data_IF_634910858207
#
_entry.id   IF_634910858207
#
_cell.length_a   1.000
_cell.length_b   1.000
_cell.length_c   1.000
_cell.angle_alpha   90.00
_cell.angle_beta   90.00
_cell.angle_gamma   90.00
#
_symmetry.space_group_name_H-M   'P 1'
#
loop_
_entity.id
_entity.type
_entity.pdbx_description
1 polymer ?
#
# COMPACT_ATOMS: atom_id res chain seq x y z
N UNK A 1 -13.90 -12.31 8.45
CA UNK A 1 -14.18 -11.23 7.65
C UNK A 1 -13.16 -10.57 7.86
N UNK A 2 -12.50 -9.82 6.83
CA UNK A 2 -11.07 -9.13 6.69
C UNK A 2 -11.18 -7.16 7.77
N UNK A 3 -10.65 -7.08 8.16
CA UNK A 3 -10.66 -5.61 8.57
C UNK A 3 -9.88 -4.40 7.73
N UNK A 4 -9.79 -3.19 7.46
CA UNK A 4 -9.08 -2.05 7.03
C UNK A 4 -7.65 -2.41 7.58
N UNK A 5 -7.39 -2.58 8.75
CA UNK A 5 -6.48 -2.60 9.70
C UNK A 5 -5.89 -4.24 9.33
N UNK A 6 -6.30 -5.28 9.21
CA UNK A 6 -5.77 -6.51 8.63
C UNK A 6 -5.45 -6.00 7.01
N UNK A 7 -5.94 -5.61 6.50
CA UNK A 7 -5.49 -5.68 4.94
C UNK A 7 -4.23 -4.99 4.72
N UNK A 8 -4.37 -3.45 5.43
CA UNK A 8 -2.92 -2.91 5.74
C UNK A 8 -1.65 -3.33 6.31
N UNK A 9 -2.05 -3.88 7.53
CA UNK A 9 -0.89 -4.43 7.90
C UNK A 9 -0.17 -5.63 7.13
N UNK A 10 -0.99 -6.42 6.40
CA UNK A 10 -0.68 -7.49 5.55
C UNK A 10 0.05 -7.07 4.70
N UNK A 11 0.17 -5.64 3.95
CA UNK A 11 0.76 -5.00 2.82
C UNK A 11 1.62 -4.51 3.07
N UNK A 12 1.94 -3.79 4.74
CA UNK A 12 2.85 -3.24 5.13
C UNK A 12 3.60 -4.08 5.91
N UNK A 13 3.65 -5.68 5.83
CA UNK A 13 4.63 -6.52 5.78
C UNK A 13 5.07 -7.03 4.80
N UNK A 14 4.26 -6.87 3.68
CA UNK A 14 5.17 -7.26 2.54
C UNK A 14 6.25 -5.98 2.11
N UNK A 15 5.82 -4.71 1.91
CA UNK A 15 7.19 -3.81 2.07
C UNK A 15 7.78 -3.58 3.26
N UNK A 16 8.09 -5.17 3.58
CA UNK A 16 9.29 -4.90 4.84
C UNK A 16 8.75 -4.18 6.09
N UNK A 17 7.75 -3.67 6.40
CA UNK A 17 7.80 -2.84 7.28
C UNK A 17 6.55 -3.86 8.88
N UNK A 18 7.35 -4.11 9.86
CA UNK A 18 7.14 -4.73 10.68
C UNK A 18 5.84 -4.12 11.64
N UNK A 19 4.99 -4.86 12.24
CA UNK A 19 4.40 -4.86 13.21
C UNK A 19 4.64 -4.63 14.97
N UNK A 20 4.17 -3.91 16.14
CA UNK A 20 4.55 -3.75 16.87
C UNK A 20 6.43 -3.17 16.88
N UNK A 21 6.82 -2.78 16.02
CA UNK A 21 8.28 -2.10 16.00
C UNK A 21 8.31 -0.89 15.11
N UNK A 22 7.64 -0.84 13.65
CA UNK A 22 7.40 0.37 12.64
C UNK A 22 6.69 0.71 12.81
N UNK A 23 5.53 0.07 13.54
CA UNK A 23 4.18 0.64 13.12
C UNK A 23 3.26 0.12 14.42
N UNK A 24 2.06 0.16 15.26
CA UNK A 24 1.08 -0.40 15.96
C UNK A 24 0.00 -0.97 14.60
N UNK A 25 -0.05 -2.35 15.34
CA UNK A 25 -1.48 -2.65 14.17
C UNK A 25 -2.73 -1.86 13.86
N UNK A 26 -2.99 -1.08 15.41
CA UNK A 26 -4.36 -0.41 15.67
C UNK A 26 -3.97 0.85 14.41
N UNK A 27 -3.08 0.84 14.48
CA UNK A 27 -2.66 2.52 13.59
C UNK A 27 -2.17 2.44 12.40
N UNK A 28 -1.98 1.23 11.69
CA UNK A 28 -1.68 0.42 10.07
C UNK A 28 -2.52 1.42 9.37
N UNK A 29 -3.84 2.36 9.10
CA UNK A 29 -4.19 2.99 8.79
C UNK A 29 -3.55 4.51 8.20
N UNK A 30 -3.19 4.88 9.57
CA UNK A 30 -1.66 6.15 9.35
C UNK A 30 -0.67 6.15 9.11
N UNK A 31 -0.26 4.93 9.26
CA UNK A 31 0.91 4.44 8.51
C UNK A 31 1.07 4.29 7.73
N UNK A 32 -0.12 3.72 7.05
CA UNK A 32 -0.13 3.55 5.06
C UNK A 32 -0.47 4.54 4.71
N UNK A 33 -0.79 5.51 5.38
CA UNK A 33 -0.56 7.01 4.85
C UNK A 33 0.27 7.61 4.63
N UNK A 34 1.32 7.54 5.69
CA UNK A 34 3.09 8.52 6.17
C UNK A 34 3.18 7.48 4.46
N UNK A 35 3.53 6.08 4.14
CA UNK A 35 4.31 4.95 3.21
C UNK A 35 3.57 5.61 1.73
N UNK A 36 2.56 6.09 1.76
CA UNK A 36 1.82 6.74 0.15
C UNK A 36 1.00 5.43 -0.57
N UNK A 37 0.55 4.34 0.38
CA UNK A 37 -0.49 3.12 0.68
C UNK A 37 -1.68 4.27 0.29
N UNK A 38 -2.18 4.97 1.17
CA UNK A 38 -3.54 5.62 1.63
C UNK A 38 -3.36 7.20 1.30
N UNK A 39 -4.19 7.88 1.28
CA UNK A 39 -4.43 9.09 1.21
C UNK A 39 -5.31 9.41 2.67
N UNK A 40 -5.01 10.68 3.62
CA UNK A 40 -5.90 10.87 4.24
C UNK A 40 -7.57 10.51 4.46
N UNK A 41 -7.70 11.24 3.39
CA UNK A 41 -9.10 11.61 2.52
C UNK A 41 -9.77 10.21 2.52
N UNK A 42 -9.21 9.38 1.86
CA UNK A 42 -9.71 8.15 1.09
C UNK A 42 -9.78 7.25 3.03
N UNK A 43 -9.02 7.06 3.71
CA UNK A 43 -8.99 6.22 5.11
C UNK A 43 -10.00 7.18 5.90
N UNK A 44 -10.33 8.23 5.90
CA UNK A 44 -11.40 9.05 6.28
C UNK A 44 -12.69 8.30 5.58
N UNK A 45 -12.97 8.20 4.50
CA UNK A 45 -13.78 7.74 3.68
C UNK A 45 -14.16 6.15 3.94
N UNK A 46 -13.42 5.36 4.24
CA UNK A 46 -13.25 3.92 4.20
C UNK A 46 -13.85 3.82 5.85
N UNK A 47 -13.26 4.16 6.41
CA UNK A 47 -13.48 4.71 8.04
C UNK A 47 -15.27 4.85 7.85
N UNK A 48 -15.93 5.97 7.67
CA UNK A 48 -16.85 6.41 7.91
C UNK A 48 -17.87 5.36 7.06
N UNK A 49 -17.64 4.83 5.67
CA UNK A 49 -18.53 4.18 5.51
C UNK A 49 -18.07 2.44 4.96
N UNK A 50 -17.75 2.16 6.06
CA UNK A 50 -16.93 0.66 6.41
C UNK A 50 -16.38 0.44 5.21
N UNK A 51 -15.53 -1.30 5.49
CA UNK A 51 -14.39 -2.11 4.82
C UNK A 51 -15.27 -2.39 4.05
N UNK A 52 -14.92 -3.02 2.04
CA UNK A 52 -15.26 -3.96 1.80
C UNK A 52 -14.02 -4.02 0.39
N UNK A 53 -14.42 -5.24 -0.18
CA UNK A 53 -13.35 -5.65 -1.06
C UNK A 53 -12.80 -5.01 -2.21
N UNK A 54 -13.76 -3.96 -2.70
CA UNK A 54 -13.02 -2.99 -3.58
C UNK A 54 -11.84 -2.06 -2.77
N UNK A 55 -12.04 -1.79 -1.62
CA UNK A 55 -11.11 -0.97 -0.32
C UNK A 55 -9.44 -1.88 -0.52
N UNK A 56 -9.84 -3.60 -0.70
CA UNK A 56 -8.70 -4.15 -0.72
C UNK A 56 -7.96 -4.33 -2.33
N UNK A 57 -8.73 -3.94 -2.89
CA UNK A 57 -8.31 -4.03 -4.49
C UNK A 57 -7.71 -2.42 -4.65
N UNK A 58 -8.35 -1.85 -3.92
CA UNK A 58 -6.89 -0.37 -4.41
C UNK A 58 -6.20 -0.12 -3.19
N UNK A 59 -5.88 -0.42 -2.09
CA UNK A 59 -4.97 -0.79 -1.46
C UNK A 59 -3.68 -1.63 -2.33
N UNK A 60 -4.20 -2.78 -2.30
CA UNK A 60 -3.00 -3.93 -3.41
C UNK A 60 -2.77 -3.30 -4.65
N UNK A 61 -3.05 -2.20 -4.94
CA UNK A 61 -3.10 -1.26 -6.59
C UNK A 61 -2.16 0.22 -5.87
N UNK A 62 -2.20 0.78 -5.01
CA UNK A 62 -1.30 2.23 -4.35
C UNK A 62 -0.32 1.62 -3.57
N UNK A 63 0.02 0.40 -3.47
CA UNK A 63 0.94 -0.10 -2.49
C UNK A 63 2.14 -0.06 -3.45
N UNK A 64 1.24 -0.86 -5.13
CA UNK A 64 2.71 -0.59 -5.69
C UNK A 64 3.81 0.87 -6.20
N UNK A 65 3.17 2.00 -5.46
CA UNK A 65 3.78 3.06 -5.23
C UNK A 65 3.96 3.58 -4.18
N UNK A 66 3.88 3.11 -2.94
CA UNK A 66 4.60 2.53 -1.64
C UNK A 66 5.78 2.58 -1.70
N UNK A 67 6.75 3.33 -0.55
CA UNK A 67 8.01 2.69 -0.68
C UNK A 67 7.80 1.77 0.47
N UNK A 68 9.14 0.66 -0.42
CA UNK A 68 9.48 -0.65 0.73
C UNK A 68 10.31 0.12 1.95
N UNK A 69 10.78 -0.57 2.83
CA UNK A 69 11.40 -0.13 4.34
C UNK A 69 12.53 0.04 3.91
N UNK A 70 13.24 1.17 4.75
CA UNK A 70 14.74 1.27 4.23
C UNK A 70 15.19 1.02 3.16
N UNK A 71 14.50 1.75 1.94
CA UNK A 71 14.48 1.46 0.71
C UNK A 71 14.01 2.90 0.30
N UNK A 72 15.07 3.66 -0.56
CA UNK A 72 14.76 5.12 -1.78
C UNK A 72 14.06 3.95 -2.78
N UNK A 73 13.50 3.64 -2.77
CA UNK A 73 12.51 3.03 -4.06
C UNK A 73 10.96 2.33 -3.91
N UNK A 74 10.35 1.95 -4.64
CA UNK A 74 8.92 1.99 -4.30
C UNK A 74 8.79 0.70 -4.48
N UNK A 75 7.51 -0.21 -4.43
CA UNK A 75 7.41 -1.72 -4.70
C UNK A 75 7.36 -1.75 -5.99
N UNK A 76 6.89 -1.17 -6.96
CA UNK A 76 7.22 -1.24 -8.45
C UNK A 76 8.31 -1.23 -8.95
N UNK A 77 8.97 -0.54 -8.74
CA UNK A 77 10.62 0.15 -8.72
C UNK A 77 11.14 -1.53 -8.47
N UNK A 78 11.67 -2.04 -7.38
CA UNK A 78 11.64 -2.92 -6.38
C UNK A 78 11.43 -4.31 -7.66
N UNK A 79 10.15 -4.47 -7.74
CA UNK A 79 9.91 -5.67 -8.56
C UNK A 79 10.62 -5.65 -10.27
N UNK A 80 10.57 -4.25 -10.88
CA UNK A 80 11.22 -4.28 -11.98
C UNK A 80 13.07 -4.45 -11.70
N UNK A 81 14.01 -3.72 -10.28
CA UNK A 81 14.93 -4.54 -10.14
C UNK A 81 15.34 -6.34 -9.98
N UNK A 82 13.85 -6.58 -9.66
CA UNK A 82 14.14 -8.18 -9.43
C UNK A 82 13.82 -8.66 -10.41
N UNK A 83 13.58 -8.05 -11.79
CA UNK A 83 13.25 -8.55 -13.03
C UNK A 83 11.84 -9.37 -13.22
N UNK A 84 10.72 -9.08 -12.24
CA UNK A 84 9.53 -9.63 -12.01
C UNK A 84 8.40 -9.14 -13.41
N UNK A 85 8.76 -7.69 -13.22
CA UNK A 85 8.08 -7.23 -14.72
C UNK A 85 8.89 -6.12 -15.18
N UNK A 86 8.66 -5.96 -16.93
CA UNK A 86 9.37 -4.85 -17.10
C UNK A 86 9.51 -3.77 -16.53
N UNK A 87 10.47 -2.66 -16.99
CA UNK A 87 10.12 -1.22 -16.64
C UNK A 87 8.92 -0.25 -17.73
N UNK A 88 8.54 -0.95 -19.13
CA UNK A 88 7.72 -0.62 -19.99
C UNK A 88 6.12 -1.50 -18.93
N UNK A 89 6.23 -2.10 -18.43
CA UNK A 89 4.91 -2.63 -18.07
C UNK A 89 4.92 -1.86 -16.46
N UNK A 90 5.87 -1.45 -15.85
CA UNK A 90 5.48 -0.95 -14.32
C UNK A 90 4.84 0.68 -15.07
N UNK A 91 5.56 1.39 -15.93
CA UNK A 91 5.18 2.62 -16.39
C UNK A 91 3.84 2.23 -17.07
N UNK A 92 3.11 1.59 -17.74
CA UNK A 92 2.13 1.10 -18.16
C UNK A 92 0.90 1.22 -17.23
N UNK A 93 1.06 0.05 -15.87
CA UNK A 93 0.56 0.54 -14.89
C UNK A 93 0.21 1.77 -14.21
N UNK A 94 1.01 2.18 -13.75
CA UNK A 94 1.60 3.56 -13.44
C UNK A 94 0.53 4.81 -14.10
N UNK A 95 0.59 4.68 -15.31
CA UNK A 95 -0.33 5.55 -16.48
C UNK A 95 -1.89 5.51 -16.18
N UNK A 96 -2.10 3.98 -16.31
CA UNK A 96 -3.56 3.16 -16.34
C UNK A 96 -4.63 3.72 -15.21
N UNK A 97 -3.99 4.23 -14.17
CA UNK A 97 -5.17 5.19 -12.73
C UNK A 97 -4.24 6.16 -12.30
N UNK A 98 -4.93 7.24 -12.35
CA UNK A 98 -3.79 8.45 -11.68
C UNK A 98 -5.12 8.18 -10.21
N UNK A 99 -3.45 8.96 -9.40
CA UNK A 99 -3.94 8.85 -7.73
C UNK A 99 -4.75 10.22 -7.59
#
# INVERSE_FOLDING_TARGET
>A
TATLEQSLTFVLRSLGYVDGTDFEWTKSPEFAEAVGILLPRDSEKIIRRGFCRDHVVYISYYALRARMKNSGVTLIDDLVRKGVISRELANQTLSAHGR
#
